data_IF_432929944507
#
_entry.id   IF_432929944507
#
_cell.length_a   1.000
_cell.length_b   1.000
_cell.length_c   1.000
_cell.angle_alpha   90.00
_cell.angle_beta   90.00
_cell.angle_gamma   90.00
#
_symmetry.space_group_name_H-M   'P 1'
#
loop_
_entity.id
_entity.type
_entity.pdbx_description
1 polymer ?
#
# COMPACT_ATOMS: atom_id res chain seq x y z
N UNK A 1 9.23 18.32 11.99
CA UNK A 1 7.64 19.17 11.64
C UNK A 1 6.78 18.56 11.74
N UNK A 2 5.23 18.90 12.47
CA UNK A 2 4.08 18.39 12.46
C UNK A 2 3.61 18.17 11.24
N UNK A 3 2.45 16.86 10.93
CA UNK A 3 1.73 16.96 10.07
C UNK A 3 0.04 16.46 10.28
N UNK A 4 -0.75 17.13 9.66
CA UNK A 4 -1.91 16.77 10.06
C UNK A 4 -1.93 15.36 10.28
N UNK A 5 -3.24 14.70 11.24
CA UNK A 5 -3.70 13.78 11.36
C UNK A 5 -5.50 13.48 11.48
N UNK A 6 -6.02 13.03 10.66
CA UNK A 6 -7.51 12.41 10.66
C UNK A 6 -7.37 11.20 11.44
N UNK A 7 -8.53 10.97 12.62
CA UNK A 7 -9.09 9.63 12.74
C UNK A 7 -10.61 9.58 12.70
N UNK A 8 -11.04 9.04 11.53
CA UNK A 8 -12.81 9.62 10.92
C UNK A 8 -13.16 7.91 11.54
N UNK A 9 -14.46 8.34 11.81
CA UNK A 9 -15.20 6.56 11.69
C UNK A 9 -15.67 6.50 10.33
N UNK A 10 -16.08 5.03 10.59
CA UNK A 10 -16.92 4.41 9.47
C UNK A 10 -18.05 5.59 8.63
N UNK A 11 -18.90 6.11 9.78
CA UNK A 11 -19.78 6.87 8.74
C UNK A 11 -19.48 8.07 8.02
N UNK A 12 -18.54 8.87 9.04
CA UNK A 12 -17.77 9.39 8.18
C UNK A 12 -17.37 9.15 6.96
N UNK A 13 -16.20 8.16 6.94
CA UNK A 13 -15.74 7.60 5.61
C UNK A 13 -16.34 7.32 4.44
N UNK A 14 -17.80 6.74 5.12
CA UNK A 14 -18.37 5.89 4.05
C UNK A 14 -19.70 7.47 3.37
N UNK A 15 -20.06 8.67 4.10
CA UNK A 15 -20.44 9.66 3.18
C UNK A 15 -19.26 10.70 2.89
N UNK A 16 -18.16 10.57 3.24
CA UNK A 16 -17.19 11.22 2.20
C UNK A 16 -16.36 10.36 0.82
N UNK A 17 -16.67 9.37 0.73
CA UNK A 17 -16.47 8.68 -0.55
C UNK A 17 -17.49 8.70 -1.35
N UNK A 18 -19.26 8.85 -0.74
CA UNK A 18 -19.73 8.62 -1.22
C UNK A 18 -20.48 9.88 -2.25
N UNK A 19 -20.04 10.94 -1.47
CA UNK A 19 -19.70 12.52 -1.96
C UNK A 19 -19.38 12.33 -3.03
N UNK A 20 -17.68 12.25 -3.26
CA UNK A 20 -16.64 12.30 -3.74
C UNK A 20 -16.55 11.56 -5.09
N UNK A 21 -17.28 9.86 -5.02
CA UNK A 21 -17.10 9.11 -5.75
C UNK A 21 -19.02 9.48 -6.38
N UNK A 22 -20.12 9.67 -5.94
CA UNK A 22 -21.28 9.42 -6.59
C UNK A 22 -21.96 11.04 -6.92
N UNK A 23 -21.11 12.02 -6.39
CA UNK A 23 -21.24 13.60 -6.50
C UNK A 23 -22.15 14.10 -7.87
N UNK A 24 -21.90 13.17 -9.00
CA UNK A 24 -22.89 13.24 -10.49
C UNK A 24 -23.18 12.76 -11.24
N UNK A 25 -24.11 12.05 -10.10
CA UNK A 25 -25.34 11.10 -10.35
C UNK A 25 -24.61 10.24 -11.94
N UNK A 26 -24.46 9.39 -12.17
CA UNK A 26 -24.36 8.25 -12.85
C UNK A 26 -23.45 7.34 -11.77
N UNK A 27 -23.59 5.29 -12.39
CA UNK A 27 -23.15 4.53 -12.58
C UNK A 27 -21.47 5.28 -12.13
N UNK A 28 -20.62 4.84 -11.46
CA UNK A 28 -19.20 4.56 -11.14
C UNK A 28 -18.39 3.50 -11.38
N UNK A 29 -18.07 3.34 -12.63
CA UNK A 29 -17.61 2.12 -13.32
C UNK A 29 -16.06 2.09 -12.35
N UNK A 30 -15.36 1.39 -12.53
CA UNK A 30 -14.05 1.55 -11.89
C UNK A 30 -12.84 2.22 -13.12
N UNK A 31 -12.94 2.42 -14.07
CA UNK A 31 -12.31 2.89 -14.83
C UNK A 31 -12.60 4.35 -14.73
N UNK A 32 -13.49 4.97 -13.91
CA UNK A 32 -13.88 6.44 -13.71
C UNK A 32 -13.52 7.05 -11.89
N UNK A 33 -13.14 6.04 -11.71
CA UNK A 33 -12.73 6.05 -9.92
C UNK A 33 -11.54 7.03 -9.89
N UNK A 34 -10.61 7.21 -11.06
CA UNK A 34 -9.42 8.21 -10.83
C UNK A 34 -9.80 9.22 -11.60
N UNK A 35 -10.80 9.77 -12.44
CA UNK A 35 -11.21 11.02 -12.91
C UNK A 35 -12.59 11.52 -11.77
N UNK A 36 -13.14 10.69 -11.15
CA UNK A 36 -13.88 11.30 -10.23
C UNK A 36 -13.17 11.96 -8.71
N UNK A 37 -11.89 11.23 -8.43
CA UNK A 37 -10.55 11.51 -7.68
C UNK A 37 -9.82 13.32 -7.95
N UNK A 38 -9.89 13.02 -9.41
CA UNK A 38 -9.25 14.34 -10.14
C UNK A 38 -10.14 15.36 -10.04
N UNK A 39 -11.79 15.43 -10.37
CA UNK A 39 -12.18 16.49 -10.02
C UNK A 39 -12.08 17.37 -8.61
N UNK A 40 -12.71 15.89 -7.63
CA UNK A 40 -12.63 16.47 -5.90
C UNK A 40 -11.17 16.72 -5.85
N UNK A 41 -10.49 16.52 -6.16
CA UNK A 41 -8.67 17.26 -5.96
C UNK A 41 -8.63 18.91 -6.64
N UNK A 42 -9.07 19.00 -7.90
CA UNK A 42 -9.57 20.28 -8.39
C UNK A 42 -10.20 21.10 -7.79
N UNK A 43 -11.32 20.84 -7.00
CA UNK A 43 -11.52 21.74 -6.30
C UNK A 43 -11.32 22.27 -4.90
N UNK A 44 -10.66 20.67 -3.95
CA UNK A 44 -9.98 21.26 -2.72
C UNK A 44 -8.59 21.43 -2.62
N UNK A 45 -7.84 21.12 -3.16
CA UNK A 45 -6.55 21.30 -2.75
C UNK A 45 -6.07 22.59 -3.62
N UNK A 46 -5.29 22.89 -2.49
CA UNK A 46 -4.89 24.06 -2.72
C UNK A 46 -3.42 24.20 -4.20
N UNK A 47 -3.40 24.95 -5.18
CA UNK A 47 -2.81 24.26 -6.21
C UNK A 47 -1.54 24.17 -6.24
N UNK A 48 -0.94 25.43 -5.89
CA UNK A 48 0.73 25.48 -5.59
C UNK A 48 1.39 25.71 -3.87
N UNK A 49 2.06 26.04 -3.45
CA UNK A 49 2.84 27.02 -2.36
C UNK A 49 2.80 26.32 -0.92
N UNK A 50 2.13 25.26 -1.06
CA UNK A 50 1.89 24.29 0.65
C UNK A 50 3.56 23.51 0.64
N UNK A 51 3.65 23.46 1.95
CA UNK A 51 4.76 22.61 2.27
C UNK A 51 4.15 21.27 2.99
N UNK A 52 4.87 20.37 2.58
CA UNK A 52 5.11 18.74 3.03
C UNK A 52 5.85 17.76 3.12
N UNK A 53 6.27 17.13 4.10
CA UNK A 53 6.71 15.97 3.97
C UNK A 53 6.59 14.92 2.77
N UNK A 54 7.75 14.68 2.18
CA UNK A 54 7.39 13.41 1.62
C UNK A 54 8.46 13.00 2.02
N UNK A 55 7.90 11.45 2.04
CA UNK A 55 8.28 10.04 2.61
C UNK A 55 9.04 9.42 1.50
N UNK A 56 9.60 9.57 0.48
CA UNK A 56 10.42 8.98 -0.50
C UNK A 56 10.35 7.34 -0.15
N UNK A 57 9.90 6.67 -1.29
CA UNK A 57 9.53 5.21 -1.26
C UNK A 57 10.29 4.53 -1.03
N UNK A 58 10.46 3.41 -0.86
CA UNK A 58 11.91 2.45 -1.22
C UNK A 58 12.37 2.29 -1.85
N UNK A 59 11.96 2.28 -3.44
CA UNK A 59 12.02 1.79 -4.67
C UNK A 59 13.11 3.22 -5.01
N UNK A 60 12.31 4.54 -4.90
CA UNK A 60 12.84 5.60 -5.13
C UNK A 60 14.12 5.87 -4.76
N UNK A 61 14.16 5.51 -3.07
CA UNK A 61 15.52 5.51 -2.63
C UNK A 61 16.79 4.77 -3.25
N UNK A 62 16.24 3.67 -3.71
CA UNK A 62 17.03 2.88 -4.54
C UNK A 62 17.34 3.19 -5.57
N UNK A 63 16.97 3.82 -6.52
CA UNK A 63 16.93 4.06 -7.98
C UNK A 63 18.13 5.73 -7.75
N UNK A 64 17.86 6.32 -6.73
CA UNK A 64 18.54 7.28 -6.33
C UNK A 64 19.88 7.27 -5.25
N UNK A 65 19.68 6.03 -4.99
CA UNK A 65 21.43 5.35 -3.78
C UNK A 65 21.04 6.60 -3.35
N UNK A 66 20.18 6.04 -2.51
CA UNK A 66 20.03 7.09 -1.05
C UNK A 66 19.67 5.80 -0.20
N UNK A 67 19.79 6.48 1.77
CA UNK A 67 19.52 5.32 2.48
C UNK A 67 17.57 5.27 2.43
N UNK A 68 17.28 4.31 2.95
CA UNK A 68 16.03 4.28 3.33
C UNK A 68 15.87 3.99 4.67
N UNK A 69 15.05 4.81 5.99
CA UNK A 69 13.84 6.02 5.49
C UNK A 69 14.69 7.15 5.01
N UNK A 70 14.05 7.85 4.08
CA UNK A 70 14.36 9.51 3.52
C UNK A 70 13.08 10.08 4.10
N UNK A 71 13.05 11.39 4.45
CA UNK A 71 12.26 12.30 4.65
C UNK A 71 12.52 13.64 4.28
N UNK A 72 12.21 14.08 3.42
CA UNK A 72 12.37 15.74 3.01
C UNK A 72 11.38 16.46 3.00
N UNK A 73 11.68 17.94 2.84
CA UNK A 73 10.61 18.93 3.27
C UNK A 73 10.46 19.44 1.78
N UNK A 74 9.03 19.47 1.43
CA UNK A 74 8.98 20.08 -0.26
C UNK A 74 8.12 21.34 -0.02
N UNK A 75 7.99 22.11 -1.12
CA UNK A 75 7.00 22.54 -1.21
C UNK A 75 6.33 22.38 -2.91
N UNK A 76 5.06 22.48 -3.13
CA UNK A 76 4.40 22.24 -4.15
C UNK A 76 4.35 23.09 -5.17
N UNK A 77 4.69 23.34 -6.55
CA UNK A 77 4.68 24.42 -7.69
C UNK A 77 4.02 23.89 -8.66
N UNK A 78 3.71 22.80 -8.66
CA UNK A 78 2.31 22.75 -9.61
C UNK A 78 1.63 21.46 -9.89
N UNK A 79 0.56 21.26 -9.52
CA UNK A 79 -0.71 19.63 -9.55
C UNK A 79 -0.83 19.15 -10.60
N UNK A 80 -0.90 17.89 -11.16
CA UNK A 80 -1.51 16.83 -12.08
C UNK A 80 -2.47 16.53 -11.54
N UNK A 81 -3.86 17.13 -11.57
CA UNK A 81 -5.08 16.24 -11.12
C UNK A 81 -4.97 15.25 -11.87
N UNK A 82 -5.26 15.36 -13.13
CA UNK A 82 -5.40 14.11 -14.34
C UNK A 82 -4.61 12.34 -13.63
N UNK A 83 -3.26 13.10 -13.32
CA UNK A 83 -2.26 12.02 -12.98
C UNK A 83 -2.31 11.64 -11.55
N UNK A 84 -2.97 12.69 -10.77
CA UNK A 84 -3.20 12.36 -9.08
C UNK A 84 -1.45 13.18 -8.33
N UNK A 85 -1.00 13.54 -9.39
CA UNK A 85 0.40 13.85 -9.07
C UNK A 85 1.03 14.95 -8.89
N UNK A 86 1.82 15.85 -7.88
CA UNK A 86 2.41 16.88 -7.86
C UNK A 86 4.04 17.05 -8.05
N UNK A 87 4.28 18.45 -9.04
CA UNK A 87 5.53 19.01 -9.14
C UNK A 87 5.65 19.66 -7.87
N UNK A 88 7.01 18.78 -7.19
CA UNK A 88 7.36 19.58 -5.87
C UNK A 88 8.69 20.09 -6.06
N UNK A 89 9.15 20.90 -5.48
CA UNK A 89 10.43 21.60 -5.33
C UNK A 89 11.40 21.72 -3.83
N UNK A 90 12.23 21.05 -3.65
CA UNK A 90 12.72 20.14 -2.24
C UNK A 90 13.49 21.58 -1.67
N UNK A 91 12.78 22.14 -0.59
CA UNK A 91 12.91 22.89 0.47
C UNK A 91 14.51 22.47 1.52
N UNK A 92 14.01 21.36 1.84
CA UNK A 92 14.90 20.93 2.76
C UNK A 92 15.47 19.04 3.29
N UNK A 93 16.74 18.66 2.69
CA UNK A 93 16.63 17.84 3.31
C UNK A 93 17.73 17.32 5.12
N UNK A 94 17.07 15.99 5.44
CA UNK A 94 17.85 15.78 6.73
C UNK A 94 19.48 15.39 6.73
N UNK A 95 20.01 14.27 5.73
CA UNK A 95 21.22 14.13 5.09
C UNK A 95 21.97 14.76 4.10
N UNK A 96 23.19 14.34 4.17
CA UNK A 96 23.93 15.70 2.86
C UNK A 96 24.03 14.22 1.59
N UNK A 97 22.26 14.18 1.25
CA UNK A 97 21.83 13.28 -0.06
C UNK A 97 21.89 14.19 -1.45
N UNK A 98 22.01 13.66 -2.71
CA UNK A 98 22.15 14.73 -3.57
C UNK A 98 20.48 14.64 -4.30
N UNK A 99 19.94 15.25 -4.17
CA UNK A 99 18.39 15.03 -5.03
C UNK A 99 18.40 16.22 -5.71
N UNK A 100 17.52 15.70 -7.49
CA UNK A 100 17.43 16.92 -8.23
C UNK A 100 16.14 17.43 -7.55
N UNK A 101 16.22 19.01 -8.05
CA UNK A 101 15.66 20.32 -7.22
C UNK A 101 14.41 20.04 -7.43
N UNK A 102 13.98 19.18 -8.49
CA UNK A 102 12.18 18.89 -8.45
C UNK A 102 11.97 17.95 -8.83
N UNK A 103 10.44 17.33 -8.57
CA UNK A 103 10.68 15.56 -8.32
C UNK A 103 8.73 16.19 -9.06
N UNK A 104 8.14 14.89 -9.87
CA UNK A 104 7.20 14.23 -9.57
C UNK A 104 6.40 13.59 -8.77
N UNK A 105 5.61 13.72 -7.77
CA UNK A 105 5.68 12.84 -7.02
C UNK A 105 4.24 12.26 -6.62
N UNK A 106 3.33 11.07 -6.47
CA UNK A 106 2.09 10.94 -6.51
C UNK A 106 1.73 11.78 -4.70
N UNK A 107 0.49 12.34 -5.10
CA UNK A 107 -0.08 12.99 -4.29
C UNK A 107 0.01 12.27 -2.20
N UNK A 108 -0.55 11.02 -3.09
CA UNK A 108 -0.44 10.26 -1.71
C UNK A 108 0.85 9.88 -0.76
N UNK A 109 2.06 10.49 -1.62
CA UNK A 109 3.52 10.63 -0.81
C UNK A 109 3.79 11.38 0.08
N UNK A 110 2.74 12.73 0.16
CA UNK A 110 2.76 14.08 0.39
C UNK A 110 2.21 14.02 1.64
N UNK A 111 2.50 14.47 2.84
CA UNK A 111 2.36 14.96 4.09
C UNK A 111 2.24 16.58 4.39
N UNK A 112 1.26 17.27 4.02
CA UNK A 112 1.15 18.96 4.15
C UNK A 112 1.50 18.80 5.52
N UNK A 113 2.20 19.63 6.10
CA UNK A 113 2.82 20.28 7.52
C UNK A 113 1.95 21.37 8.06
N UNK A 114 1.53 21.79 8.97
CA UNK A 114 0.81 21.90 9.80
C UNK A 114 1.71 23.62 9.72
N UNK A 115 2.97 23.61 9.76
CA UNK A 115 3.89 25.07 9.74
C UNK A 115 4.26 25.52 8.24
N UNK A 116 3.03 26.47 8.11
CA UNK A 116 3.24 26.72 6.52
C UNK A 116 4.13 28.13 6.65
N UNK A 117 5.03 28.45 5.16
CA UNK A 117 5.39 29.87 5.02
C UNK A 117 4.59 31.34 4.49
N UNK A 118 3.59 30.08 4.13
CA UNK A 118 2.06 31.12 3.32
C UNK A 118 0.80 30.56 4.52
N UNK A 119 0.27 31.61 5.27
CA UNK A 119 -0.62 31.24 6.13
C UNK A 119 -2.37 31.41 5.67
N UNK A 120 -1.88 31.83 4.29
CA UNK A 120 -3.40 32.04 3.42
C UNK A 120 -4.30 31.11 2.58
N UNK A 121 -3.51 30.13 2.58
CA UNK A 121 -3.65 28.92 1.93
C UNK A 121 -4.55 27.80 3.12
N UNK A 122 -5.39 27.21 2.60
CA UNK A 122 -6.53 26.32 2.99
C UNK A 122 -5.71 25.08 3.25
N UNK A 123 -4.34 25.05 4.06
CA UNK A 123 -3.72 23.28 4.09
C UNK A 123 -4.27 22.53 5.00
N UNK A 124 -5.58 22.90 5.79
CA UNK A 124 -6.34 21.91 6.05
C UNK A 124 -7.29 20.95 5.23
N UNK A 125 -8.03 21.66 4.21
CA UNK A 125 -8.27 20.83 3.05
C UNK A 125 -7.79 20.27 2.45
N UNK A 126 -6.58 20.62 1.77
CA UNK A 126 -5.47 19.99 1.35
C UNK A 126 -4.98 18.96 1.82
N UNK A 127 -4.66 18.81 2.95
CA UNK A 127 -3.92 17.67 4.24
C UNK A 127 -4.97 17.12 3.96
N UNK A 128 -6.32 17.23 4.48
CA UNK A 128 -7.50 15.78 4.57
C UNK A 128 -8.12 15.62 3.10
N UNK A 129 -8.08 16.51 1.58
CA UNK A 129 -8.17 15.24 0.31
C UNK A 129 -6.61 14.87 0.36
N UNK A 130 -5.81 15.21 0.41
CA UNK A 130 -4.71 14.07 0.44
C UNK A 130 -4.80 12.72 1.52
N UNK A 131 -5.13 13.03 2.49
CA UNK A 131 -5.44 11.94 3.14
C UNK A 131 -6.44 10.93 3.02
N UNK A 132 -7.82 11.35 2.64
CA UNK A 132 -8.73 10.92 1.90
C UNK A 132 -8.31 9.99 0.86
N UNK A 133 -7.74 10.61 -0.32
CA UNK A 133 -7.29 9.90 -1.64
C UNK A 133 -6.02 8.90 -0.79
N UNK A 134 -4.88 9.29 -0.38
CA UNK A 134 -4.19 8.12 -0.07
C UNK A 134 -4.78 7.00 1.28
N UNK A 135 -6.17 7.25 1.78
CA UNK A 135 -6.93 5.83 2.83
C UNK A 135 -7.70 5.25 1.80
N UNK A 136 -7.98 5.83 0.58
CA UNK A 136 -8.84 5.19 -0.47
C UNK A 136 -8.04 4.08 -1.76
N UNK A 137 -6.64 4.62 -2.08
CA UNK A 137 -5.98 3.78 -2.81
C UNK A 137 -5.24 2.87 -1.78
N UNK A 138 -4.98 2.93 -0.61
CA UNK A 138 -4.42 1.87 0.17
C UNK A 138 -5.15 1.09 1.04
N UNK A 139 -6.35 1.24 1.12
CA UNK A 139 -7.08 0.48 1.68
C UNK A 139 -8.26 -0.30 1.27
N UNK A 140 -8.71 0.90 0.14
CA UNK A 140 -10.29 0.50 -0.55
C UNK A 140 -10.01 0.06 -2.07
N UNK A 141 -9.04 0.34 -2.80
CA UNK A 141 -8.75 -0.06 -4.02
C UNK A 141 -7.87 -1.20 -4.27
N UNK A 142 -8.34 -2.02 -5.05
CA UNK A 142 -7.79 -3.47 -5.26
C UNK A 142 -6.87 -3.01 -6.65
N UNK A 143 -6.01 -3.87 -7.10
CA UNK A 143 -5.07 -4.16 -8.20
C UNK A 143 -6.18 -4.54 -9.44
N UNK A 144 -6.81 -5.48 -9.08
CA UNK A 144 -7.74 -5.94 -9.99
C UNK A 144 -9.07 -5.20 -10.63
N UNK A 145 -9.71 -4.28 -10.09
CA UNK A 145 -10.52 -3.28 -9.51
C UNK A 145 -10.74 -2.41 -11.91
N UNK A 146 -9.43 -2.34 -11.77
CA UNK A 146 -9.22 -1.67 -13.11
C UNK A 146 -9.45 -2.71 -14.09
N UNK A 147 -9.48 -4.33 -13.88
CA UNK A 147 -9.92 -5.20 -15.01
C UNK A 147 -11.24 -5.00 -15.11
N UNK A 148 -12.07 -4.99 -14.17
CA UNK A 148 -13.35 -5.52 -13.71
C UNK A 148 -14.29 -4.38 -14.49
N UNK A 149 -13.76 -3.44 -15.27
CA UNK A 149 -14.53 -2.22 -15.86
C UNK A 149 -15.29 -2.86 -16.25
N UNK A 150 -17.15 -4.11 -15.90
CA UNK A 150 -17.90 -4.67 -16.53
C UNK A 150 -18.79 -3.53 -16.24
N UNK A 151 -18.71 -1.80 -16.19
CA UNK A 151 -19.28 -0.63 -16.15
C UNK A 151 -20.67 -1.05 -15.19
N UNK A 152 -20.66 -1.46 -14.55
CA UNK A 152 -20.72 -1.78 -12.79
C UNK A 152 -20.79 -0.63 -12.50
N UNK A 153 -21.56 -0.15 -11.20
CA UNK A 153 -21.71 0.44 -9.83
C UNK A 153 -20.00 -0.05 -8.91
N UNK A 154 -18.95 0.57 -9.26
CA UNK A 154 -17.91 0.20 -8.00
C UNK A 154 -18.18 0.59 -6.45
N UNK A 155 -19.30 1.86 -6.23
CA UNK A 155 -19.18 2.08 -4.88
C UNK A 155 -20.56 1.31 -4.45
N UNK A 156 -21.54 1.03 -5.59
CA UNK A 156 -22.53 0.11 -4.85
C UNK A 156 -21.99 -0.91 -4.47
N UNK A 157 -20.97 -1.52 -5.20
CA UNK A 157 -20.48 -2.75 -5.36
C UNK A 157 -19.29 -3.22 -4.29
N UNK A 158 -18.34 -2.35 -3.91
CA UNK A 158 -17.39 -2.05 -3.06
C UNK A 158 -17.17 -1.60 -1.78
N UNK A 159 -17.43 -0.61 -1.97
CA UNK A 159 -17.16 0.60 -1.21
C UNK A 159 -17.28 0.47 0.38
N UNK A 160 -18.64 0.45 0.75
CA UNK A 160 -19.15 -0.19 2.11
C UNK A 160 -18.46 -1.59 2.59
N UNK A 161 -18.54 -2.56 1.73
CA UNK A 161 -17.94 -3.94 2.06
C UNK A 161 -16.96 -3.42 2.49
N UNK A 162 -15.50 -2.67 1.54
CA UNK A 162 -14.31 -2.83 2.02
C UNK A 162 -14.08 -1.86 3.03
N UNK A 163 -14.58 -0.76 3.15
CA UNK A 163 -14.59 0.15 4.38
C UNK A 163 -14.80 -0.61 5.47
N UNK A 164 -16.26 -1.78 5.51
CA UNK A 164 -16.62 -2.45 6.59
C UNK A 164 -15.13 -3.37 7.28
N UNK A 165 -14.60 -3.91 6.37
CA UNK A 165 -13.67 -4.85 6.56
C UNK A 165 -12.55 -3.94 7.05
N UNK A 166 -12.07 -2.98 6.62
CA UNK A 166 -10.77 -2.36 7.17
C UNK A 166 -11.39 -1.22 8.38
N UNK A 167 -12.44 -1.15 8.89
CA UNK A 167 -12.93 -0.73 10.16
C UNK A 167 -12.67 -1.93 11.22
N UNK A 168 -13.35 -3.51 10.95
CA UNK A 168 -13.68 -4.75 11.36
C UNK A 168 -12.06 -4.95 11.84
N UNK A 169 -11.23 -5.08 10.72
CA UNK A 169 -9.77 -5.00 10.96
C UNK A 169 -9.17 -4.16 12.42
N UNK A 170 -9.26 -2.91 12.02
CA UNK A 170 -9.29 -1.86 12.84
C UNK A 170 -9.38 -1.95 14.10
N UNK A 171 -10.79 -2.48 14.39
CA UNK A 171 -11.42 -2.48 15.46
C UNK A 171 -11.29 -4.16 16.42
N UNK A 172 -10.11 -4.84 15.97
CA UNK A 172 -9.99 -6.34 16.13
C UNK A 172 -11.58 -7.36 16.59
N UNK A 173 -12.28 -6.80 15.55
CA UNK A 173 -13.55 -7.48 14.85
C UNK A 173 -13.44 -8.69 14.33
N UNK A 174 -12.03 -8.76 13.31
CA UNK A 174 -11.53 -10.18 12.80
C UNK A 174 -10.34 -10.21 13.66
N UNK A 175 -10.09 -11.88 13.52
CA UNK A 175 -9.56 -11.76 14.89
C UNK A 175 -7.70 -12.09 13.98
N UNK A 176 -6.68 -12.27 14.90
CA UNK A 176 -5.32 -11.74 14.42
C UNK A 176 -5.35 -12.05 13.05
N UNK A 177 -5.10 -13.83 12.90
CA UNK A 177 -4.47 -14.71 11.81
C UNK A 177 -5.42 -14.35 10.85
N UNK A 178 -6.57 -14.23 10.60
CA UNK A 178 -7.82 -13.76 9.17
C UNK A 178 -7.01 -12.13 8.91
N UNK A 179 -6.48 -11.38 10.06
CA UNK A 179 -6.14 -10.18 9.39
C UNK A 179 -4.80 -9.94 8.85
N UNK A 180 -4.13 -10.94 9.25
CA UNK A 180 -2.60 -11.09 8.47
C UNK A 180 -2.51 -12.00 7.31
N UNK A 181 -3.51 -12.55 7.38
CA UNK A 181 -4.09 -13.43 6.06
C UNK A 181 -4.27 -12.66 4.73
N UNK A 182 -5.49 -11.73 5.37
CA UNK A 182 -6.01 -10.53 4.31
C UNK A 182 -4.58 -9.52 3.88
N UNK A 183 -4.30 -9.00 4.75
CA UNK A 183 -2.55 -8.07 4.74
C UNK A 183 -2.23 -8.87 3.18
N UNK A 184 -1.61 -9.74 3.95
CA UNK A 184 -0.37 -10.54 3.51
C UNK A 184 -1.31 -10.66 1.91
N UNK A 185 -2.38 -11.28 1.86
CA UNK A 185 -3.05 -11.27 0.11
C UNK A 185 -3.01 -9.69 -0.04
N UNK A 186 -3.48 -8.80 0.09
CA UNK A 186 -3.85 -7.41 -0.48
C UNK A 186 -2.08 -7.16 -1.01
N UNK A 187 -1.05 -7.59 -0.15
CA UNK A 187 0.35 -6.98 -0.55
C UNK A 187 0.67 -8.17 -1.72
N UNK A 188 0.54 -9.05 -1.37
CA UNK A 188 1.03 -10.05 -2.55
C UNK A 188 0.10 -9.84 -3.88
N UNK A 189 -1.14 -9.44 -4.05
CA UNK A 189 -1.66 -8.59 -5.31
C UNK A 189 -0.95 -7.22 -5.54
N UNK A 190 -0.67 -6.16 -4.73
CA UNK A 190 0.43 -5.04 -5.26
C UNK A 190 1.49 -5.39 -5.81
N UNK A 191 2.29 -6.38 -5.27
CA UNK A 191 3.57 -6.85 -5.83
C UNK A 191 3.48 -7.78 -7.08
N UNK A 192 2.34 -8.18 -7.62
CA UNK A 192 2.43 -9.20 -8.57
C UNK A 192 1.73 -7.90 -9.60
N UNK A 193 1.03 -7.11 -9.24
CA UNK A 193 0.28 -6.04 -10.34
C UNK A 193 1.50 -5.30 -11.12
N UNK A 194 2.67 -4.96 -9.95
CA UNK A 194 3.40 -4.08 -10.16
C UNK A 194 4.50 -5.23 -11.16
N UNK A 195 4.60 -6.26 -10.82
CA UNK A 195 5.23 -7.12 -11.55
C UNK A 195 4.56 -7.66 -13.40
N UNK A 196 3.68 -7.74 -13.36
CA UNK A 196 2.81 -7.55 -14.67
C UNK A 196 3.02 -6.42 -15.12
N UNK A 197 2.84 -5.06 -14.63
CA UNK A 197 3.27 -4.18 -15.40
C UNK A 197 4.65 -3.64 -16.19
N UNK A 198 5.41 -4.01 -15.48
CA UNK A 198 6.93 -4.55 -15.65
C UNK A 198 6.94 -5.14 -16.90
N UNK A 199 7.08 -6.40 -16.80
CA UNK A 199 6.71 -7.53 -17.68
C UNK A 199 5.93 -7.72 -19.03
N UNK A 200 4.66 -6.73 -19.23
CA UNK A 200 4.27 -5.80 -20.26
C UNK A 200 5.26 -5.00 -20.93
N UNK A 201 5.59 -4.26 -20.16
CA UNK A 201 6.31 -2.79 -21.04
C UNK A 201 7.66 -3.54 -21.41
N UNK A 202 8.26 -4.06 -20.50
CA UNK A 202 9.39 -4.97 -20.85
C UNK A 202 9.54 -5.56 -22.79
N UNK A 203 8.02 -6.44 -22.28
CA UNK A 203 7.58 -7.60 -23.76
C UNK A 203 7.41 -6.19 -24.74
N UNK A 204 6.66 -4.96 -24.55
CA UNK A 204 5.96 -4.36 -25.77
C UNK A 204 7.51 -3.72 -26.22
N UNK A 205 8.59 -3.25 -24.99
CA UNK A 205 9.87 -3.02 -26.01
C UNK A 205 11.09 -4.04 -26.71
N UNK A 206 10.70 -4.87 -26.48
CA UNK A 206 11.51 -6.39 -26.88
C UNK A 206 11.18 -6.16 -28.58
N UNK A 207 10.26 -5.66 -29.17
CA UNK A 207 9.49 -5.56 -30.52
C UNK A 207 10.70 -5.38 -31.52
N UNK A 208 12.01 -4.95 -31.15
CA UNK A 208 13.08 -4.70 -31.58
C UNK A 208 14.05 -5.27 -31.88
N UNK A 209 14.51 -6.69 -31.26
CA UNK A 209 15.31 -7.83 -31.39
C UNK A 209 15.53 -9.17 -32.55
N UNK A 210 16.58 -9.68 -32.90
CA UNK A 210 16.25 -10.65 -33.94
C UNK A 210 15.75 -11.96 -33.92
N UNK A 211 15.01 -12.51 -34.51
CA UNK A 211 13.67 -13.08 -35.20
C UNK A 211 14.01 -14.44 -33.99
N UNK A 212 15.16 -14.63 -34.27
CA UNK A 212 15.51 -16.52 -33.47
C UNK A 212 15.56 -16.35 -31.78
N UNK A 213 16.64 -15.10 -31.26
CA UNK A 213 16.35 -15.07 -29.73
C UNK A 213 15.05 -14.56 -29.01
N UNK A 214 14.56 -13.73 -30.42
CA UNK A 214 12.76 -13.41 -29.61
C UNK A 214 11.54 -14.37 -29.46
N UNK A 215 11.98 -15.52 -30.06
CA UNK A 215 10.71 -16.34 -29.63
C UNK A 215 10.74 -17.09 -28.19
N UNK A 216 12.35 -17.37 -28.06
CA UNK A 216 12.32 -18.19 -26.76
C UNK A 216 12.34 -17.67 -25.61
N UNK A 217 13.08 -16.00 -25.66
CA UNK A 217 12.25 -15.24 -24.52
C UNK A 217 11.24 -14.80 -24.48
N UNK A 218 10.33 -14.77 -25.27
CA UNK A 218 9.11 -14.07 -25.29
C UNK A 218 8.57 -15.39 -24.78
N UNK A 219 8.43 -16.73 -25.14
CA UNK A 219 8.07 -18.07 -24.69
C UNK A 219 7.82 -17.90 -22.86
N UNK A 220 9.15 -17.44 -23.07
CA UNK A 220 9.61 -17.46 -20.73
C UNK A 220 8.67 -16.93 -20.22
N UNK A 221 8.82 -15.59 -20.76
CA UNK A 221 8.34 -14.21 -20.07
C UNK A 221 6.78 -13.97 -20.06
N UNK A 222 6.37 -14.77 -21.18
CA UNK A 222 4.65 -14.97 -21.61
C UNK A 222 4.32 -16.20 -20.42
N UNK A 223 5.01 -17.16 -19.98
CA UNK A 223 4.44 -18.29 -19.28
C UNK A 223 4.83 -17.34 -18.02
N UNK A 224 5.33 -16.64 -17.47
CA UNK A 224 5.74 -16.04 -15.97
C UNK A 224 4.35 -15.03 -16.03
N UNK A 225 4.17 -14.46 -17.24
CA UNK A 225 2.94 -13.37 -17.48
C UNK A 225 1.44 -14.17 -16.88
N UNK A 226 1.35 -15.32 -17.64
CA UNK A 226 0.21 -16.10 -17.31
C UNK A 226 0.40 -16.76 -16.00
N UNK A 227 1.20 -16.98 -14.89
CA UNK A 227 1.33 -17.54 -13.71
C UNK A 227 1.42 -16.34 -12.91
N UNK A 228 1.36 -15.22 -13.14
CA UNK A 228 1.37 -13.97 -12.22
C UNK A 228 -0.22 -13.60 -12.62
N UNK A 229 -1.03 -13.56 -13.47
CA UNK A 229 -2.32 -13.13 -13.47
C UNK A 229 -2.73 -14.49 -12.99
N UNK A 230 -2.86 -15.98 -13.48
CA UNK A 230 -3.73 -16.62 -12.41
C UNK A 230 -3.39 -16.75 -10.82
N UNK A 231 -2.36 -16.58 -10.44
CA UNK A 231 -2.18 -16.16 -9.16
C UNK A 231 -2.87 -14.86 -8.66
N UNK A 232 -3.45 -14.05 -9.50
CA UNK A 232 -4.21 -12.55 -9.17
C UNK A 232 -5.79 -12.98 -9.15
N UNK A 233 -6.09 -13.80 -10.08
CA UNK A 233 -7.09 -14.64 -10.14
C UNK A 233 -7.30 -15.18 -9.09
N UNK A 234 -6.64 -16.19 -8.34
CA UNK A 234 -6.38 -16.58 -6.75
C UNK A 234 -6.75 -15.65 -5.61
N UNK A 235 -5.61 -15.04 -5.97
CA UNK A 235 -5.96 -13.83 -4.63
C UNK A 235 -6.98 -12.80 -4.66
N UNK A 236 -8.00 -12.49 -5.49
CA UNK A 236 -9.12 -12.08 -5.92
C UNK A 236 -10.23 -12.87 -5.38
N UNK A 237 -10.30 -13.89 -5.70
CA UNK A 237 -11.26 -14.94 -4.98
C UNK A 237 -10.84 -14.92 -3.70
N UNK A 238 -10.08 -15.44 -3.11
CA UNK A 238 -9.64 -15.65 -1.64
C UNK A 238 -9.95 -14.13 -0.84
N UNK A 239 -9.85 -12.92 -1.80
CA UNK A 239 -10.66 -11.51 -0.77
C UNK A 239 -11.60 -11.38 -0.57
N UNK A 240 -12.39 -11.98 -2.40
CA UNK A 240 -13.42 -12.09 -2.04
C UNK A 240 -14.71 -12.67 -0.98
N UNK A 241 -13.82 -13.77 -0.43
CA UNK A 241 -14.46 -14.39 0.33
C UNK A 241 -14.56 -14.12 1.78
N UNK A 242 -12.99 -12.98 1.99
CA UNK A 242 -12.74 -12.53 3.10
C UNK A 242 -13.71 -10.93 3.35
N UNK A 243 -13.82 -10.48 2.39
CA UNK A 243 -14.23 -9.30 2.50
C UNK A 243 -16.08 -9.77 3.20
N UNK A 244 -16.61 -10.88 2.44
CA UNK A 244 -17.81 -11.27 2.83
C UNK A 244 -18.33 -11.48 4.68
N UNK A 245 -18.76 -10.78 5.37
CA UNK A 245 -18.62 -10.74 6.87
C UNK A 245 -19.26 -12.19 7.09
N UNK A 246 -20.57 -12.93 6.52
CA UNK A 246 -20.86 -13.65 6.48
C UNK A 246 -19.30 -14.94 6.51
N UNK A 247 -19.21 -15.44 5.36
CA UNK A 247 -17.97 -15.88 5.09
C UNK A 247 -16.64 -16.08 5.95
N UNK A 248 -16.36 -14.84 5.98
CA UNK A 248 -15.00 -14.80 6.86
C UNK A 248 -15.67 -14.96 8.54
N UNK A 249 -17.12 -15.22 9.12
CA UNK A 249 -17.39 -15.38 10.69
C UNK A 249 -17.09 -16.87 10.31
N UNK A 250 -17.79 -17.42 9.24
CA UNK A 250 -17.58 -19.35 9.02
C UNK A 250 -16.08 -19.74 9.29
N UNK A 251 -15.17 -18.71 8.67
CA UNK A 251 -13.89 -19.72 8.71
C UNK A 251 -13.22 -19.06 9.91
N UNK A 252 -13.81 -17.96 10.37
CA UNK A 252 -13.11 -18.17 12.13
C UNK A 252 -13.42 -18.93 13.01
N UNK A 253 -14.68 -19.47 13.07
CA UNK A 253 -15.22 -20.31 13.80
C UNK A 253 -14.73 -21.95 13.49
N UNK A 254 -14.29 -21.89 12.42
CA UNK A 254 -13.61 -23.17 12.03
C UNK A 254 -12.64 -23.24 11.32
N UNK A 255 -11.48 -23.04 12.24
CA UNK A 255 -10.12 -22.56 11.29
C UNK A 255 -9.32 -23.38 10.89
N UNK A 256 -9.95 -25.30 11.09
CA UNK A 256 -9.57 -26.34 10.74
C UNK A 256 -9.89 -26.93 9.36
N UNK A 257 -10.84 -26.37 9.06
CA UNK A 257 -11.23 -27.08 7.22
C UNK A 257 -10.80 -26.61 6.60
N UNK A 258 -9.95 -25.78 6.11
CA UNK A 258 -9.82 -24.97 4.79
C UNK A 258 -8.14 -24.06 4.67
N UNK A 259 -7.04 -24.70 5.49
CA UNK A 259 -6.09 -24.42 4.75
C UNK A 259 -5.21 -25.27 3.91
N UNK A 260 -5.18 -25.15 2.39
CA UNK A 260 -4.49 -25.91 1.78
C UNK A 260 -3.01 -25.60 2.19
N UNK A 261 -2.42 -26.75 3.08
CA UNK A 261 -0.84 -27.03 3.07
C UNK A 261 -0.01 -25.92 2.34
N UNK A 262 0.11 -24.51 3.01
CA UNK A 262 0.88 -23.71 3.11
C UNK A 262 1.87 -24.37 4.35
N UNK A 263 2.84 -25.07 4.28
CA UNK A 263 3.70 -25.69 5.40
C UNK A 263 4.69 -24.23 5.53
N UNK A 264 4.19 -23.53 6.05
CA UNK A 264 5.03 -22.85 7.45
C UNK A 264 5.40 -24.08 8.04
N UNK A 265 6.77 -25.02 8.46
CA UNK A 265 7.35 -25.45 9.09
C UNK A 265 7.30 -24.87 10.56
N UNK A 266 6.07 -24.90 11.41
CA UNK A 266 5.96 -24.58 12.67
C UNK A 266 6.24 -25.90 13.20
N UNK A 267 7.54 -26.48 13.31
CA UNK A 267 7.76 -27.49 14.17
C UNK A 267 6.40 -27.75 15.52
N UNK A 268 5.91 -28.81 15.37
CA UNK A 268 4.94 -29.42 16.02
C UNK A 268 5.45 -29.30 17.78
N UNK A 269 4.66 -28.49 18.54
CA UNK A 269 4.58 -28.69 20.07
C UNK A 269 4.68 -29.87 20.47
N UNK A 270 5.36 -30.77 20.36
CA UNK A 270 5.76 -31.91 21.37
C UNK A 270 7.28 -31.53 21.72
N UNK A 271 7.10 -30.91 23.24
CA UNK A 271 8.82 -30.99 24.41
C UNK A 271 9.38 -29.57 23.50
N UNK A 272 8.71 -28.74 24.08
CA UNK A 272 9.33 -27.68 24.35
C UNK A 272 10.10 -27.56 25.67
N UNK A 273 11.51 -28.30 25.84
CA UNK A 273 12.55 -27.79 27.47
C UNK A 273 12.65 -25.81 27.55
N UNK A 274 12.52 -25.66 28.17
CA UNK A 274 12.77 -24.20 28.26
C UNK A 274 14.07 -23.66 27.81
N UNK A 275 13.95 -22.85 26.57
CA UNK A 275 14.92 -22.11 25.48
C UNK A 275 14.42 -21.04 26.15
N UNK A 276 15.97 -19.90 26.79
CA UNK A 276 16.57 -18.95 26.99
C UNK A 276 17.39 -18.45 25.95
N UNK A 277 16.85 -17.00 25.27
CA UNK A 277 18.35 -16.37 24.50
C UNK A 277 18.87 -15.54 25.38
N UNK A 278 20.21 -15.63 25.10
CA UNK A 278 20.65 -14.04 26.02
C UNK A 278 21.28 -13.71 24.75
N UNK A 279 21.52 -12.13 24.67
CA UNK A 279 22.03 -11.31 23.77
C UNK A 279 23.68 -10.91 24.06
N UNK A 280 24.29 -11.02 23.60
CA UNK A 280 26.12 -11.19 24.47
C UNK A 280 26.18 -9.25 23.66
N UNK A 281 26.43 -8.99 24.61
CA UNK A 281 27.25 -7.11 24.41
C UNK A 281 28.53 -7.27 24.24
N UNK A 282 29.13 -8.19 23.64
CA UNK A 282 30.90 -7.96 23.90
C UNK A 282 31.96 -8.62 24.78
N UNK A 283 32.94 -9.14 24.57
CA UNK A 283 33.86 -9.60 25.72
C UNK A 283 34.37 -11.00 25.41
N UNK A 284 34.81 -11.45 26.10
CA UNK A 284 34.95 -12.61 25.61
C UNK A 284 34.28 -13.73 25.70
N UNK A 285 34.31 -14.78 24.81
CA UNK A 285 33.79 -16.03 24.94
C UNK A 285 33.34 -16.91 26.48
N UNK A 286 34.78 -16.98 26.96
CA UNK A 286 34.98 -17.98 27.92
C UNK A 286 34.54 -17.60 28.80
N UNK A 287 34.27 -16.02 29.18
CA UNK A 287 34.13 -15.51 30.52
C UNK A 287 32.03 -15.94 30.62
N UNK A 288 31.52 -15.31 29.38
CA UNK A 288 30.61 -15.50 29.04
C UNK A 288 29.93 -16.42 29.13
N UNK A 289 30.61 -18.11 28.95
CA UNK A 289 29.73 -19.13 29.34
C UNK A 289 30.39 -19.57 31.04
N UNK A 290 31.10 -19.37 31.36
CA UNK A 290 31.46 -19.53 32.98
C UNK A 290 29.99 -19.09 33.60
N UNK A 291 29.62 -17.33 33.33
CA UNK A 291 28.86 -17.18 33.63
C UNK A 291 27.52 -17.86 33.70
N UNK A 292 27.01 -17.86 32.54
CA UNK A 292 26.04 -18.76 32.35
C UNK A 292 25.90 -20.03 32.67
N UNK A 293 26.79 -20.71 33.08
CA UNK A 293 27.11 -22.02 34.05
C UNK A 293 26.33 -21.81 35.33
N UNK A 294 26.58 -20.39 36.39
CA UNK A 294 26.31 -20.16 37.12
C UNK A 294 24.83 -20.11 36.80
N UNK A 295 24.11 -19.25 36.43
CA UNK A 295 22.96 -19.09 36.36
C UNK A 295 21.73 -20.34 36.11
N UNK A 296 22.86 -21.46 35.86
CA UNK A 296 21.83 -22.73 35.75
C UNK A 296 21.80 -23.76 37.05
N UNK A 297 22.40 -23.22 38.25
CA UNK A 297 22.83 -23.67 39.74
C UNK A 297 22.46 -23.52 40.75
N UNK A 298 21.11 -22.96 40.26
CA UNK A 298 19.87 -21.96 40.67
C UNK A 298 18.63 -22.41 40.65
#
# INVERSE_FOLDING_TARGET
MEVYTFDKSFQERINEFTEILSGRETIVPASRIKSEWSYHIELVIEPVGWQALWKIPRLTCQDLQIHYPTVVVVSAEHIDCSELTVFVKIIAVQDEIHLPEKYQVPLIELYPTKSQNNSTLDVIGTAECIEQLRFFYNHLWMPWDVDDDENFDWVLLHLETRLRLFFDIKRNNVNKETADIIRTLIKEAKDISDKISRLEADISDDDEETEDTKFLVDEGKTCQLMKLHLRMQQIKAEVNVLENPAMRDVLQRNPNSNTPNRQVKSKENLDRKPEAFVVWQGGSLEDTIINLKKLINL
#
